data_IF_990672650121
#
_entry.id   IF_990672650121
#
_cell.length_a   1.000
_cell.length_b   1.000
_cell.length_c   1.000
_cell.angle_alpha   90.00
_cell.angle_beta   90.00
_cell.angle_gamma   90.00
#
_symmetry.space_group_name_H-M   'P 1'
#
loop_
_entity.id
_entity.type
_entity.pdbx_description
1 polymer ?
#
# COMPACT_ATOMS: atom_id res chain seq x y z
N UNK A 1 15.72 -6.58 2.22
CA UNK A 1 16.39 -5.41 2.77
C UNK A 1 17.27 -5.98 3.98
N UNK A 2 17.64 -6.96 4.73
CA UNK A 2 18.69 -7.39 5.60
C UNK A 2 19.35 -6.99 5.26
N UNK A 3 20.04 -7.21 4.28
CA UNK A 3 21.67 -6.89 4.23
C UNK A 3 21.64 -5.05 4.57
N UNK A 4 20.82 -4.45 4.13
CA UNK A 4 20.80 -2.99 4.57
C UNK A 4 20.55 -2.98 5.93
N UNK A 5 19.80 -3.60 6.88
CA UNK A 5 19.84 -3.46 8.61
C UNK A 5 20.79 -4.18 8.71
N UNK A 6 21.67 -5.17 8.64
CA UNK A 6 22.62 -5.50 8.77
C UNK A 6 24.13 -4.67 8.59
N UNK A 7 23.92 -4.17 7.75
CA UNK A 7 25.37 -3.20 7.49
C UNK A 7 24.76 -1.75 7.93
N UNK A 8 23.86 -1.04 8.55
CA UNK A 8 23.54 -0.11 9.02
C UNK A 8 23.49 1.16 7.89
N UNK A 9 23.16 0.61 6.98
CA UNK A 9 22.62 1.33 5.49
C UNK A 9 21.05 1.49 5.35
N UNK A 10 20.98 2.84 5.70
CA UNK A 10 19.81 3.67 5.36
C UNK A 10 19.30 3.64 4.04
N UNK A 11 18.06 2.77 3.88
CA UNK A 11 17.72 3.13 2.13
C UNK A 11 16.56 4.07 1.92
N UNK A 12 16.98 4.93 0.99
CA UNK A 12 15.97 6.25 0.74
C UNK A 12 14.73 5.54 -0.09
N UNK A 13 13.48 4.57 0.63
CA UNK A 13 12.37 4.25 0.59
C UNK A 13 11.05 4.66 -0.26
N UNK A 14 11.23 6.10 -0.10
CA UNK A 14 10.36 7.01 -0.76
C UNK A 14 11.45 8.01 -1.85
N UNK A 15 12.18 7.38 -2.41
CA UNK A 15 12.73 8.59 -3.08
C UNK A 15 12.01 8.42 -4.38
N UNK A 16 11.85 8.84 -5.43
CA UNK A 16 11.00 9.30 -6.64
C UNK A 16 12.01 9.23 -7.58
N UNK A 17 12.00 7.74 -8.41
CA UNK A 17 12.71 7.92 -10.08
C UNK A 17 12.15 9.13 -10.89
N UNK A 18 12.71 9.09 -12.00
CA UNK A 18 12.13 10.29 -13.09
C UNK A 18 10.70 9.95 -13.61
N UNK A 19 9.87 8.98 -12.98
CA UNK A 19 8.29 9.36 -13.15
C UNK A 19 7.92 9.39 -12.18
N UNK A 20 8.42 10.40 -10.89
CA UNK A 20 7.64 10.54 -9.84
C UNK A 20 7.22 9.22 -9.08
N UNK A 21 8.10 7.95 -9.82
CA UNK A 21 7.17 6.38 -8.59
C UNK A 21 8.81 6.50 -7.89
N UNK A 22 8.30 5.99 -6.73
CA UNK A 22 8.61 5.21 -5.56
C UNK A 22 8.49 4.21 -5.46
N UNK A 23 9.49 3.53 -4.50
CA UNK A 23 9.60 1.60 -4.00
C UNK A 23 8.57 0.91 -3.91
N UNK A 24 7.15 1.64 -3.35
CA UNK A 24 5.67 1.18 -3.36
C UNK A 24 5.35 0.99 -5.10
N UNK A 25 5.46 2.06 -5.84
CA UNK A 25 4.79 1.70 -6.40
C UNK A 25 5.44 0.20 -7.69
N UNK A 26 6.20 0.08 -7.95
CA UNK A 26 7.30 -0.97 -8.34
C UNK A 26 6.67 -2.42 -7.13
N UNK A 27 6.53 -2.40 -5.76
CA UNK A 27 5.88 -3.39 -5.22
C UNK A 27 4.33 -4.07 -5.74
N UNK A 28 3.34 -2.98 -5.93
CA UNK A 28 2.11 -3.54 -6.14
C UNK A 28 2.27 -3.17 -7.49
N UNK A 29 2.87 -3.02 -8.45
CA UNK A 29 2.63 -3.30 -10.31
C UNK A 29 2.87 -4.97 -10.29
N UNK A 30 4.16 -4.96 -9.38
CA UNK A 30 4.01 -6.41 -9.52
C UNK A 30 3.58 -7.30 -8.53
N UNK A 31 2.39 -7.08 -7.91
CA UNK A 31 1.57 -7.06 -7.48
C UNK A 31 2.37 -8.31 -6.11
N UNK A 32 3.58 -7.84 -5.89
CA UNK A 32 4.35 -8.69 -5.21
C UNK A 32 4.17 -8.67 -3.36
N UNK A 33 3.14 -9.59 -3.11
CA UNK A 33 2.56 -9.39 -1.28
C UNK A 33 3.78 -9.82 -0.52
N UNK A 34 4.68 -10.66 -0.62
CA UNK A 34 5.67 -11.25 0.14
C UNK A 34 6.88 -9.82 -0.26
N UNK A 35 7.30 -9.43 -0.71
CA UNK A 35 7.64 -7.67 -0.97
C UNK A 35 7.39 -6.59 0.05
N UNK A 36 6.31 -6.37 0.00
CA UNK A 36 5.33 -5.64 0.59
C UNK A 36 5.35 -6.38 2.08
N UNK A 37 5.50 -6.95 2.62
CA UNK A 37 5.18 -7.76 4.08
C UNK A 37 7.19 -7.24 4.52
N UNK A 38 8.10 -7.55 3.68
CA UNK A 38 9.16 -6.92 4.27
C UNK A 38 9.96 -5.88 3.91
N UNK A 39 8.99 -5.03 3.00
CA UNK A 39 9.07 -3.36 2.78
C UNK A 39 8.72 -2.97 4.35
N UNK A 40 7.46 -3.52 4.85
CA UNK A 40 6.61 -2.84 5.78
C UNK A 40 7.39 -3.09 7.12
N UNK A 41 8.01 -4.39 6.97
CA UNK A 41 8.74 -4.36 8.44
C UNK A 41 10.06 -3.77 8.19
N UNK A 42 10.68 -3.27 7.58
CA UNK A 42 11.94 -2.64 7.19
C UNK A 42 11.61 -1.48 7.84
N UNK A 43 10.60 -0.79 7.47
CA UNK A 43 10.36 0.93 7.03
C UNK A 43 9.99 0.76 9.13
N UNK A 44 9.04 0.02 9.72
CA UNK A 44 8.61 -0.29 10.72
C UNK A 44 10.26 -0.44 11.72
N UNK A 45 10.97 -0.89 11.41
CA UNK A 45 11.69 -1.24 12.06
C UNK A 45 12.99 -0.15 12.51
N UNK A 46 12.46 0.69 11.22
CA UNK A 46 13.93 2.11 11.27
C UNK A 46 12.56 2.72 12.01
N UNK A 47 11.67 3.03 12.37
CA UNK A 47 10.42 3.74 12.41
C UNK A 47 10.18 4.94 11.33
N UNK A 48 10.75 4.62 9.68
CA UNK A 48 10.56 5.14 8.47
C UNK A 48 8.71 5.46 8.68
N UNK A 49 8.66 6.83 8.10
CA UNK A 49 7.67 6.89 8.02
C UNK A 49 7.58 6.52 5.74
N UNK A 50 6.72 5.72 5.38
CA UNK A 50 6.66 5.57 4.20
C UNK A 50 5.41 6.43 3.49
N UNK A 51 5.95 7.00 2.19
CA UNK A 51 4.56 7.94 1.55
C UNK A 51 3.76 6.88 0.63
N UNK A 52 2.58 6.85 0.68
CA UNK A 52 1.43 5.66 0.86
C UNK A 52 0.69 6.19 -0.23
N UNK A 53 0.17 7.25 -0.47
CA UNK A 53 -0.95 7.94 -1.41
C UNK A 53 -0.32 9.10 -2.36
N UNK A 54 1.10 9.06 -2.30
CA UNK A 54 1.74 10.08 -3.67
C UNK A 54 1.45 9.65 -5.12
N UNK A 55 1.37 10.52 -5.66
CA UNK A 55 0.74 10.58 -6.76
C UNK A 55 2.34 10.28 -8.04
N UNK A 56 2.14 9.83 -8.86
CA UNK A 56 3.13 9.60 -9.69
C UNK A 56 3.37 10.20 -11.49
N UNK A 57 4.01 10.84 -12.10
CA UNK A 57 3.82 11.85 -13.54
C UNK A 57 2.35 11.73 -13.78
N UNK A 58 1.39 10.37 -14.21
CA UNK A 58 0.53 9.80 -14.80
C UNK A 58 -0.86 10.38 -13.91
N UNK A 59 -0.38 10.99 -12.70
CA UNK A 59 -1.85 11.30 -11.42
C UNK A 59 -2.02 9.61 -10.86
N UNK A 60 -1.67 8.82 -10.97
CA UNK A 60 -1.92 6.97 -10.24
C UNK A 60 -1.43 7.63 -8.76
N UNK A 61 -1.59 6.56 -8.23
CA UNK A 61 -1.55 6.03 -6.51
C UNK A 61 -0.92 4.81 -6.75
N UNK A 62 -0.72 4.05 -5.40
CA UNK A 62 -0.17 3.22 -5.22
C UNK A 62 -1.98 2.36 -5.41
N UNK A 63 -2.43 2.72 -4.03
CA UNK A 63 -3.57 2.13 -4.08
C UNK A 63 -4.60 2.21 -5.57
N UNK A 64 -4.35 3.06 -5.99
CA UNK A 64 -4.67 2.42 -7.58
C UNK A 64 -4.42 1.77 -8.20
N UNK A 65 -3.20 1.27 -8.70
CA UNK A 65 -2.84 0.41 -9.04
C UNK A 65 -3.20 -1.15 -8.63
N UNK A 66 -3.39 -0.99 -7.15
CA UNK A 66 -3.47 -2.24 -6.46
C UNK A 66 -4.94 -2.96 -6.81
N UNK A 67 -6.01 -1.71 -6.78
CA UNK A 67 -7.64 -2.22 -7.13
C UNK A 67 -7.39 -2.12 -8.76
N UNK A 68 -6.19 -1.86 -10.07
CA UNK A 68 -6.72 -2.23 -11.22
C UNK A 68 -6.49 -3.21 -11.16
N UNK A 69 -5.36 -4.18 -10.49
CA UNK A 69 -4.62 -5.15 -10.38
C UNK A 69 -5.72 -6.77 -9.67
N UNK A 70 -6.81 -6.18 -9.44
CA UNK A 70 -7.93 -7.19 -8.52
C UNK A 70 -7.16 -7.43 -7.65
N UNK A 71 -6.12 -7.02 -7.06
CA UNK A 71 -5.20 -8.23 -5.76
C UNK A 71 -5.80 -7.67 -4.48
N UNK A 72 -7.06 -8.43 -3.82
CA UNK A 72 -7.47 -8.21 -2.74
C UNK A 72 -6.19 -8.25 -1.79
N UNK A 73 -5.39 -9.18 -1.66
CA UNK A 73 -4.29 -8.93 -1.02
C UNK A 73 -3.18 -8.24 -0.65
N UNK A 74 -3.09 -7.19 -1.68
CA UNK A 74 -2.08 -5.93 -1.46
C UNK A 74 -2.75 -5.16 -1.57
N UNK A 75 -4.17 -4.47 -1.76
CA UNK A 75 -5.43 -3.52 -1.02
C UNK A 75 -5.49 -3.72 0.18
N UNK A 76 -5.57 -5.22 0.82
CA UNK A 76 -5.43 -5.45 2.29
C UNK A 76 -3.95 -4.95 2.65
N UNK A 77 -2.98 -5.28 2.70
CA UNK A 77 -1.83 -5.34 2.81
C UNK A 77 -1.63 -3.46 2.87
N UNK A 78 -2.09 -2.84 1.95
CA UNK A 78 -2.12 -1.38 2.08
C UNK A 78 -3.04 -0.95 2.94
N UNK A 79 -4.03 -1.41 2.73
CA UNK A 79 -5.27 -0.66 4.02
C UNK A 79 -5.05 -0.75 4.96
N UNK A 80 -4.07 -1.89 5.58
CA UNK A 80 -4.33 -1.99 7.05
C UNK A 80 -2.96 -1.05 7.61
N UNK A 81 -1.78 -1.07 6.63
CA UNK A 81 -0.68 -0.25 7.29
C UNK A 81 -1.14 1.37 7.32
N UNK A 82 -2.05 1.80 6.66
CA UNK A 82 -2.70 3.11 6.85
C UNK A 82 -3.49 3.18 7.86
N UNK A 83 -4.04 2.14 8.57
CA UNK A 83 -4.63 2.53 9.44
C UNK A 83 -3.87 2.74 11.20
N UNK A 84 -2.58 2.10 11.14
CA UNK A 84 -2.07 2.03 12.04
C UNK A 84 -0.90 3.41 12.32
N UNK A 85 -1.16 4.00 11.62
CA UNK A 85 -0.20 5.22 11.75
C UNK A 85 -1.12 6.45 11.42
N UNK A 86 -2.41 6.33 11.20
CA UNK A 86 -2.92 7.57 11.61
C UNK A 86 -4.04 7.34 12.94
N UNK A 87 -3.68 8.41 14.07
CA UNK A 87 -4.14 8.21 15.34
C UNK A 87 -5.73 8.36 15.12
N UNK A 88 -6.30 8.22 14.04
CA UNK A 88 -7.57 7.98 13.95
C UNK A 88 -7.93 6.67 12.77
N UNK A 89 -8.40 5.18 13.34
CA UNK A 89 -8.27 3.97 12.63
C UNK A 89 -9.68 4.20 11.34
N UNK A 90 -9.85 5.37 11.48
CA UNK A 90 -10.95 5.16 10.15
C UNK A 90 -10.42 5.74 9.15
N UNK A 91 -10.43 4.63 8.07
CA UNK A 91 -9.86 5.34 6.45
C UNK A 91 -11.24 5.32 6.13
N UNK A 92 -12.04 6.35 5.47
CA UNK A 92 -13.02 6.78 4.31
C UNK A 92 -13.06 5.36 3.17
N UNK A 93 -11.99 5.56 2.97
CA UNK A 93 -11.78 4.89 1.60
C UNK A 93 -11.64 3.56 1.38
N UNK A 94 -12.02 2.54 2.89
CA UNK A 94 -12.35 1.09 2.69
C UNK A 94 -13.79 0.94 2.54
N UNK A 95 -14.33 1.98 3.12
CA UNK A 95 -16.06 2.08 2.91
C UNK A 95 -16.52 2.19 1.55
N UNK A 96 -15.68 2.84 0.60
CA UNK A 96 -16.15 3.29 -0.59
C UNK A 96 -15.78 1.82 -1.91
N UNK A 97 -14.43 1.35 -1.41
CA UNK A 97 -13.86 0.25 -2.04
C UNK A 97 -14.31 -1.10 -1.85
N UNK A 98 -14.96 -1.07 -0.58
CA UNK A 98 -16.46 -2.26 -0.45
C UNK A 98 -17.53 -2.23 -1.18
N UNK A 99 -17.40 -0.81 -0.87
CA UNK A 99 -19.22 -0.58 -1.48
C UNK A 99 -19.29 -0.91 -3.32
N UNK A 100 -17.91 -0.51 -3.89
CA UNK A 100 -17.62 -0.31 -5.17
C UNK A 100 -17.31 -1.85 -5.70
N UNK A 101 -16.49 -2.53 -5.03
CA UNK A 101 -15.98 -3.48 -5.54
C UNK A 101 -16.77 -4.96 -5.05
N UNK A 102 -17.78 -4.60 -4.47
CA UNK A 102 -19.07 -5.46 -3.91
C UNK A 102 -20.13 -5.35 -5.14
N UNK A 103 -19.77 -4.26 -5.89
CA UNK A 103 -20.83 -4.04 -6.94
C UNK A 103 -20.96 -4.26 -8.34
N UNK A 104 -19.65 -4.23 -8.54
CA UNK A 104 -19.11 -5.08 -10.00
C UNK A 104 -18.90 -6.52 -9.94
N UNK A 105 -18.78 -7.18 -8.93
CA UNK A 105 -18.68 -8.97 -8.73
C UNK A 105 -19.73 -9.79 -7.86
N UNK A 106 -20.57 -9.28 -7.67
CA UNK A 106 -21.77 -10.55 -6.79
C UNK A 106 -20.96 -10.97 -6.04
N UNK A 107 -20.42 -10.20 -4.82
CA UNK A 107 -20.00 -10.96 -3.42
C UNK A 107 -21.26 -9.98 -2.60
N UNK A 108 -22.64 -10.74 -2.03
CA UNK A 108 -22.92 -10.27 -0.97
C UNK A 108 -22.59 -10.54 0.86
N UNK A 109 -22.34 -9.73 1.32
CA UNK A 109 -22.11 -9.57 2.71
C UNK A 109 -22.74 -8.65 3.43
N UNK A 110 -23.73 -8.99 4.08
CA UNK A 110 -25.03 -8.20 4.51
C UNK A 110 -24.68 -7.34 5.96
N UNK A 111 -24.69 -5.95 5.49
CA UNK A 111 -24.85 -5.13 6.68
C UNK A 111 -25.92 -5.91 8.04
N UNK A 112 -25.46 -5.93 9.00
CA UNK A 112 -26.13 -6.13 10.12
C UNK A 112 -25.81 -5.27 10.68
N UNK A 113 -26.81 -3.88 10.92
CA UNK A 113 -27.33 -3.06 12.27
C UNK A 113 -26.16 -2.69 12.61
#
# INVERSE_FOLDING_TARGET
>A
MTYAIDTNTILNVNENDKNEEYPLFWIVRNNNVAMMKVFMDYANSLLLTLKMDGENEDGGTPLLYAVRHNSIDMTHAISLNWQDKNEKGNSPLLANLTENHLNNNGLIIMNNT
#
